data_IF_727887531867
#
_entry.id   IF_727887531867
#
_cell.length_a   1.000
_cell.length_b   1.000
_cell.length_c   1.000
_cell.angle_alpha   90.00
_cell.angle_beta   90.00
_cell.angle_gamma   90.00
#
_symmetry.space_group_name_H-M   'P 1'
#
loop_
_entity.id
_entity.type
_entity.pdbx_description
1 polymer ?
#
# COMPACT_ATOMS: atom_id res chain seq x y z
N UNK A 1 -24.21 1.18 26.56
CA UNK A 1 -23.40 2.31 25.83
C UNK A 1 -22.40 1.40 24.78
N UNK A 2 -23.01 2.42 23.42
CA UNK A 2 -22.57 1.98 22.45
C UNK A 2 -21.33 3.18 22.29
N UNK A 3 -20.24 3.07 22.19
CA UNK A 3 -18.96 3.71 22.18
C UNK A 3 -18.96 4.06 20.60
N UNK A 4 -19.40 5.46 20.37
CA UNK A 4 -19.01 5.80 19.28
C UNK A 4 -17.31 5.87 18.86
N UNK A 5 -16.88 5.43 18.89
CA UNK A 5 -15.63 6.06 18.24
C UNK A 5 -15.72 7.01 17.18
N UNK A 6 -15.85 8.01 16.76
CA UNK A 6 -15.86 8.84 16.27
C UNK A 6 -14.56 9.45 15.28
N UNK A 7 -14.77 9.06 14.21
CA UNK A 7 -13.46 8.98 13.05
C UNK A 7 -12.62 10.72 13.88
N UNK A 8 -11.32 9.89 13.85
CA UNK A 8 -10.27 10.87 13.03
C UNK A 8 -8.56 10.55 13.15
N UNK A 9 -8.43 9.49 12.98
CA UNK A 9 -6.81 8.75 13.01
C UNK A 9 -6.80 8.23 11.47
N UNK A 10 -7.38 9.49 9.93
CA UNK A 10 -7.37 8.94 8.83
C UNK A 10 -6.34 9.06 8.01
N UNK A 11 -4.94 9.13 8.82
CA UNK A 11 -3.74 9.52 8.36
C UNK A 11 -2.78 8.58 8.84
N UNK A 12 -2.22 7.71 8.73
CA UNK A 12 -1.52 6.83 9.62
C UNK A 12 0.38 7.59 9.83
N UNK A 13 0.55 7.76 11.00
CA UNK A 13 1.82 8.64 11.67
C UNK A 13 2.72 8.42 10.70
N UNK A 14 3.19 9.42 10.32
CA UNK A 14 4.37 9.63 9.51
C UNK A 14 5.97 8.77 9.97
N UNK A 15 5.73 8.76 11.40
CA UNK A 15 6.67 7.69 11.81
C UNK A 15 6.22 6.01 11.34
N UNK A 16 5.42 5.29 11.27
CA UNK A 16 5.16 3.65 10.68
C UNK A 16 5.44 3.74 9.24
N UNK A 17 5.28 4.49 8.46
CA UNK A 17 5.82 4.86 7.13
C UNK A 17 7.30 4.65 7.36
N UNK A 18 8.14 5.21 8.06
CA UNK A 18 8.92 5.10 8.46
C UNK A 18 10.39 3.96 8.76
N UNK A 19 9.08 3.81 9.25
CA UNK A 19 9.31 1.94 10.08
C UNK A 19 9.40 0.92 9.28
N UNK A 20 8.07 1.03 8.14
CA UNK A 20 7.68 0.43 7.21
C UNK A 20 9.19 0.21 6.59
N UNK A 21 9.46 1.29 5.84
CA UNK A 21 10.64 1.42 5.11
C UNK A 21 12.03 0.86 5.04
N UNK A 22 12.32 1.48 6.68
CA UNK A 22 13.37 0.55 7.53
C UNK A 22 13.20 -1.03 7.50
N UNK A 23 11.94 -1.27 7.51
CA UNK A 23 11.58 -2.53 7.60
C UNK A 23 12.13 -3.50 6.28
N UNK A 24 11.25 -2.55 5.79
CA UNK A 24 11.92 -3.28 3.85
C UNK A 24 13.36 -3.31 3.64
N UNK A 25 13.98 -2.00 4.09
CA UNK A 25 15.23 -2.36 3.79
C UNK A 25 16.09 -2.84 4.88
N UNK A 26 15.68 -3.14 5.60
CA UNK A 26 16.28 -4.47 6.59
C UNK A 26 15.94 -6.07 6.00
N UNK A 27 14.85 -6.19 5.41
CA UNK A 27 14.91 -7.21 4.71
C UNK A 27 15.60 -7.65 3.63
N UNK A 28 15.67 -6.53 2.92
CA UNK A 28 16.28 -6.70 1.45
C UNK A 28 17.99 -7.05 1.62
N UNK A 29 18.05 -5.87 2.71
CA UNK A 29 19.77 -5.85 3.32
C UNK A 29 20.58 -6.87 4.37
N UNK A 30 19.87 -7.40 5.43
CA UNK A 30 20.33 -8.60 6.20
C UNK A 30 19.83 -9.41 6.24
N UNK A 31 18.59 -9.82 5.92
CA UNK A 31 17.99 -11.46 5.10
C UNK A 31 17.31 -11.83 3.50
N UNK A 32 18.51 -10.70 2.93
CA UNK A 32 18.00 -10.92 1.25
C UNK A 32 16.10 -11.14 0.75
N UNK A 33 15.78 -10.73 1.43
CA UNK A 33 14.58 -11.31 0.85
C UNK A 33 13.93 -9.81 0.25
N UNK A 34 13.15 -10.30 -0.98
CA UNK A 34 12.62 -9.41 -2.03
C UNK A 34 10.94 -9.10 -1.09
N UNK A 35 11.54 -7.51 -1.43
CA UNK A 35 10.41 -6.91 -0.39
C UNK A 35 9.83 -5.88 -1.93
N UNK A 36 8.57 -5.68 -1.73
CA UNK A 36 7.85 -4.94 -2.85
C UNK A 36 6.84 -3.74 -2.18
N UNK A 37 7.14 -2.78 -2.88
CA UNK A 37 6.00 -1.75 -2.05
C UNK A 37 5.85 -1.49 -3.43
N UNK A 38 4.11 -1.84 -3.22
CA UNK A 38 2.96 -0.97 -4.27
C UNK A 38 2.00 0.09 -3.83
N UNK A 39 2.23 1.32 -4.61
CA UNK A 39 1.58 2.54 -4.14
C UNK A 39 0.08 2.72 -4.63
N UNK A 40 -1.08 2.56 -4.03
CA UNK A 40 -2.25 3.15 -5.16
C UNK A 40 -2.44 4.75 -4.56
N UNK A 41 -2.89 4.99 -5.85
CA UNK A 41 -3.95 6.06 -5.81
C UNK A 41 -5.13 5.96 -6.80
N UNK A 42 -6.26 6.48 -5.84
CA UNK A 42 -7.53 6.91 -6.25
C UNK A 42 -7.85 7.89 -6.70
N UNK A 43 -8.72 8.13 -7.83
CA UNK A 43 -8.93 10.02 -7.82
C UNK A 43 -9.49 10.61 -6.51
N UNK A 44 -9.81 11.84 -6.83
CA UNK A 44 -10.16 12.68 -5.48
C UNK A 44 -11.75 12.40 -5.19
N UNK A 45 -12.14 12.11 -4.31
CA UNK A 45 -13.69 12.17 -3.93
C UNK A 45 -13.98 11.12 -4.21
N UNK A 46 -13.04 9.76 -4.47
CA UNK A 46 -13.38 8.06 -4.19
C UNK A 46 -14.34 7.81 -3.15
N UNK A 47 -14.86 7.37 -2.62
CA UNK A 47 -15.93 6.72 -1.74
C UNK A 47 -15.34 5.54 -1.48
N UNK A 48 -14.48 4.42 -2.52
CA UNK A 48 -14.60 3.54 -2.43
C UNK A 48 -13.26 3.10 -2.15
N UNK A 49 -11.95 3.83 -2.13
CA UNK A 49 -11.00 3.91 -1.75
C UNK A 49 -10.85 3.27 -0.53
N UNK A 50 -11.57 3.85 0.58
CA UNK A 50 -11.33 3.83 2.07
C UNK A 50 -11.57 2.05 2.41
N UNK A 51 -12.91 1.56 1.88
CA UNK A 51 -13.34 0.48 1.79
C UNK A 51 -12.38 -0.72 1.53
N UNK A 52 -12.20 -0.21 0.23
CA UNK A 52 -10.79 -0.89 -0.54
C UNK A 52 -9.76 -1.36 0.52
N UNK A 53 -9.06 0.15 0.95
CA UNK A 53 -8.09 -0.28 1.88
C UNK A 53 -8.09 -0.85 3.05
N UNK A 54 -9.42 -0.36 4.03
CA UNK A 54 -9.72 -1.50 4.73
C UNK A 54 -10.10 -3.08 4.57
N UNK A 55 -10.43 -3.55 3.38
CA UNK A 55 -10.33 -4.64 3.02
C UNK A 55 -8.78 -5.38 2.79
N UNK A 56 -8.27 -4.65 2.22
CA UNK A 56 -6.40 -4.87 2.22
C UNK A 56 -5.93 -4.89 3.37
N UNK A 57 -6.18 -3.80 4.38
CA UNK A 57 -5.49 -4.38 6.03
C UNK A 57 -6.38 -5.56 6.65
N UNK A 58 -7.13 -6.28 6.05
CA UNK A 58 -7.66 -7.50 6.55
C UNK A 58 -7.26 -8.76 6.03
N UNK A 59 -7.21 -8.33 4.57
CA UNK A 59 -6.99 -9.68 3.45
C UNK A 59 -5.25 -9.88 3.35
N UNK A 60 -4.32 -8.75 3.91
CA UNK A 60 -2.35 -9.17 4.03
C UNK A 60 -2.27 -10.06 4.80
N UNK A 61 -0.99 -10.43 5.03
CA UNK A 61 -0.22 -11.07 6.07
C UNK A 61 0.00 -10.41 7.01
N UNK A 62 0.72 -11.01 8.71
CA UNK A 62 1.05 -10.13 9.24
C UNK A 62 2.60 -9.34 8.50
N UNK A 63 3.10 -10.18 8.42
CA UNK A 63 3.97 -9.73 7.22
C UNK A 63 4.47 -8.28 6.57
N UNK A 64 3.22 -8.62 6.37
CA UNK A 64 2.95 -7.52 5.11
C UNK A 64 2.38 -5.87 6.01
N UNK A 65 2.79 -5.00 5.42
CA UNK A 65 2.20 -3.78 5.53
C UNK A 65 1.72 -2.68 4.73
N UNK A 66 0.70 -2.19 5.25
CA UNK A 66 0.24 -1.31 4.97
C UNK A 66 -0.18 0.09 5.21
N UNK A 67 -0.21 1.08 4.73
CA UNK A 67 0.25 2.62 5.12
C UNK A 67 -0.22 3.75 4.54
N UNK A 68 -1.78 4.16 5.04
CA UNK A 68 -2.22 5.18 4.77
C UNK A 68 -1.50 6.74 4.73
N UNK A 69 -1.39 7.23 3.67
CA UNK A 69 -0.42 8.26 3.63
C UNK A 69 -2.05 9.57 3.34
N UNK A 70 -3.35 9.50 2.50
CA UNK A 70 -4.23 10.22 2.56
C UNK A 70 -5.54 9.78 2.44
N UNK A 71 -6.53 10.17 2.18
CA UNK A 71 -7.69 9.75 1.98
C UNK A 71 -7.79 8.78 0.50
N UNK A 72 -6.91 8.82 -0.66
CA UNK A 72 -6.65 8.77 -1.77
C UNK A 72 -5.51 7.86 -1.97
N UNK A 73 -4.67 8.10 -0.75
CA UNK A 73 -3.44 7.39 -1.17
C UNK A 73 -2.96 6.86 -0.22
N UNK A 74 -2.20 5.68 -0.73
CA UNK A 74 -1.88 4.09 0.06
C UNK A 74 -0.19 3.75 -0.07
N UNK A 75 0.46 3.24 0.58
CA UNK A 75 1.47 2.06 -0.09
C UNK A 75 1.20 0.69 0.86
N UNK A 76 1.33 0.15 0.10
CA UNK A 76 1.31 -1.29 0.96
C UNK A 76 2.94 -1.95 0.83
N UNK A 77 3.39 -2.54 1.64
CA UNK A 77 4.51 -3.76 1.65
C UNK A 77 4.41 -4.85 1.47
N UNK A 78 4.45 -5.53 0.73
CA UNK A 78 4.31 -7.04 0.39
C UNK A 78 5.46 -7.22 0.78
N UNK A 79 6.11 -8.40 1.53
CA UNK A 79 7.57 -8.82 2.05
C UNK A 79 7.43 -10.42 1.38
N UNK A 80 8.52 -11.00 1.03
CA UNK A 80 8.99 -12.42 0.63
C UNK A 80 8.26 -12.45 -0.84
N UNK A 81 8.09 -11.15 -1.99
CA UNK A 81 7.28 -11.03 -3.27
C UNK A 81 8.21 -10.53 -4.40
N UNK A 82 8.59 -11.10 -5.24
CA UNK A 82 8.79 -10.09 -6.32
C UNK A 82 8.02 -9.62 -6.69
N UNK A 83 8.11 -8.32 -8.17
CA UNK A 83 7.26 -7.80 -8.67
C UNK A 83 6.11 -8.04 -9.16
N UNK A 84 6.63 -9.46 -10.19
CA UNK A 84 5.07 -10.40 -10.74
C UNK A 84 4.20 -10.59 -9.92
N UNK A 85 4.48 -11.70 -8.57
CA UNK A 85 4.12 -11.89 -7.64
C UNK A 85 3.10 -10.88 -7.20
N UNK A 86 3.52 -9.75 -6.61
CA UNK A 86 3.34 -8.46 -5.83
C UNK A 86 2.06 -8.31 -7.23
N UNK A 87 1.87 -7.64 -8.04
CA UNK A 87 1.01 -7.83 -9.19
C UNK A 87 0.28 -8.94 -9.70
N UNK A 88 0.26 -10.06 -9.48
CA UNK A 88 -0.81 -11.22 -9.37
C UNK A 88 -1.77 -11.35 -7.81
N UNK A 89 -0.97 -10.67 -6.54
CA UNK A 89 -1.73 -10.75 -5.51
C UNK A 89 -2.33 -9.48 -5.95
N UNK A 90 -1.96 -8.02 -6.10
CA UNK A 90 -3.08 -7.04 -5.79
C UNK A 90 -4.04 -7.48 -6.98
N UNK A 91 -4.10 -8.20 -8.08
CA UNK A 91 -4.95 -8.76 -9.01
C UNK A 91 -6.06 -9.30 -8.47
N UNK A 92 -5.71 -10.50 -7.64
CA UNK A 92 -6.46 -11.83 -7.14
C UNK A 92 -6.90 -10.93 -5.65
N UNK A 93 -6.93 -9.85 -5.23
CA UNK A 93 -7.23 -8.83 -4.04
C UNK A 93 -8.57 -8.16 -4.93
N UNK A 94 -8.54 -7.79 -5.89
CA UNK A 94 -9.20 -6.56 -6.29
C UNK A 94 -10.15 -7.63 -6.89
N UNK A 95 -10.45 -8.66 -7.59
CA UNK A 95 -10.72 -9.44 -7.99
C UNK A 95 -12.24 -10.20 -7.22
N UNK A 96 -11.17 -10.52 -6.02
CA UNK A 96 -11.86 -10.92 -4.56
C UNK A 96 -12.75 -9.84 -3.75
N UNK A 97 -12.13 -8.76 -3.51
CA UNK A 97 -13.23 -7.31 -3.24
C UNK A 97 -14.49 -7.24 -4.43
N UNK A 98 -14.12 -7.82 -5.82
CA UNK A 98 -14.97 -6.91 -6.71
C UNK A 98 -16.09 -7.94 -6.50
N UNK A 99 -15.77 -8.88 -6.05
CA UNK A 99 -17.20 -10.39 -5.83
C UNK A 99 -17.48 -10.46 -4.56
N UNK A 100 -17.14 -9.84 -3.71
CA UNK A 100 -17.57 -9.62 -2.11
C UNK A 100 -18.03 -8.60 -2.22
N UNK A 101 -17.84 -7.53 -2.77
CA UNK A 101 -18.60 -6.40 -2.90
C UNK A 101 -18.64 -5.55 -4.58
N UNK A 102 -19.97 -6.38 -4.61
CA UNK A 102 -20.25 -5.78 -6.56
C UNK A 102 -20.88 -4.25 -6.34
N UNK A 103 -21.55 -3.80 -5.43
CA UNK A 103 -21.50 -2.10 -5.46
C UNK A 103 -20.50 -1.45 -5.53
N UNK A 104 -19.39 -1.82 -4.76
CA UNK A 104 -18.01 -0.78 -4.95
C UNK A 104 -16.96 -1.60 -6.27
N UNK A 105 -17.36 -2.01 -7.00
CA UNK A 105 -16.59 -3.09 -8.30
C UNK A 105 -16.00 -1.59 -8.82
N UNK A 106 -16.51 0.05 -9.21
CA UNK A 106 -15.89 0.29 -9.96
C UNK A 106 -14.47 0.97 -9.19
N UNK A 107 -13.57 0.12 -9.02
CA UNK A 107 -12.43 0.54 -8.01
C UNK A 107 -11.15 1.23 -9.63
N UNK A 108 -11.23 2.71 -9.41
CA UNK A 108 -10.46 3.55 -10.24
C UNK A 108 -9.16 3.97 -9.58
N UNK A 109 -8.30 2.76 -9.27
CA UNK A 109 -6.90 3.14 -8.80
C UNK A 109 -6.13 2.96 -9.75
N UNK A 110 -4.96 3.60 -9.59
CA UNK A 110 -3.80 3.27 -10.09
C UNK A 110 -3.15 2.79 -9.19
N UNK A 111 -2.08 1.75 -9.92
CA UNK A 111 -0.89 1.27 -8.80
C UNK A 111 0.15 1.51 -9.50
N UNK A 112 1.22 1.69 -8.55
CA UNK A 112 2.95 1.58 -9.32
C UNK A 112 3.50 0.76 -8.16
N UNK A 113 4.15 -0.14 -8.24
CA UNK A 113 4.80 -1.05 -8.29
C UNK A 113 6.21 -0.70 -8.13
N UNK A 114 7.31 -1.12 -7.34
CA UNK A 114 8.45 -0.76 -7.13
C UNK A 114 8.98 -2.17 -6.35
N UNK A 115 10.32 -2.92 -7.01
CA UNK A 115 10.57 -3.77 -5.90
C UNK A 115 11.79 -3.19 -5.46
N UNK A 116 12.14 -3.96 -3.73
CA UNK A 116 14.03 -3.50 -3.41
C UNK A 116 14.35 -4.69 -3.48
N UNK A 117 15.24 -4.87 -4.50
CA UNK A 117 16.23 -5.94 -4.57
C UNK A 117 17.43 -5.82 -3.32
N UNK A 118 17.82 -6.81 -3.21
CA UNK A 118 19.00 -6.82 -2.38
C UNK A 118 20.00 -5.90 -2.61
N UNK A 119 20.69 -5.52 -3.47
CA UNK A 119 21.56 -4.19 -4.18
C UNK A 119 21.55 -2.93 -3.89
N UNK A 120 19.96 -2.59 -3.58
CA UNK A 120 19.13 -1.12 -3.86
C UNK A 120 20.14 -0.54 -1.83
N UNK A 121 20.50 0.53 -2.61
CA UNK A 121 20.93 1.31 -1.26
C UNK A 121 19.94 1.80 -0.12
N UNK A 122 20.39 2.12 0.64
CA UNK A 122 19.31 2.39 2.13
C UNK A 122 17.72 3.16 1.28
N UNK A 123 17.15 2.37 1.53
CA UNK A 123 15.98 3.33 0.71
C UNK A 123 15.03 4.33 1.69
N UNK A 124 15.66 5.28 1.42
CA UNK A 124 14.48 6.73 1.97
C UNK A 124 13.33 6.78 1.67
N UNK A 125 12.57 7.28 2.62
CA UNK A 125 10.97 7.40 2.26
C UNK A 125 10.99 8.26 1.39
N UNK A 126 11.30 9.56 0.92
CA UNK A 126 11.29 10.32 -0.04
C UNK A 126 11.48 9.39 -1.13
N UNK A 127 12.68 9.12 -1.35
CA UNK A 127 13.03 8.81 -2.42
C UNK A 127 11.51 7.43 -3.56
N UNK A 128 10.94 6.76 -2.29
CA UNK A 128 10.44 5.63 -2.30
C UNK A 128 8.72 6.61 -2.81
N UNK A 129 8.51 7.31 -2.07
CA UNK A 129 7.24 8.23 -2.03
C UNK A 129 7.24 8.86 -3.49
N UNK A 130 8.60 9.42 -4.02
CA UNK A 130 8.82 9.88 -5.09
C UNK A 130 8.65 8.80 -6.73
N UNK A 131 9.43 8.12 -6.16
CA UNK A 131 8.88 6.62 -7.41
C UNK A 131 8.12 6.45 -7.83
N UNK A 132 7.63 6.04 -6.81
CA UNK A 132 5.67 5.48 -6.21
C UNK A 132 4.84 6.58 -7.22
N UNK A 133 5.21 7.61 -6.66
CA UNK A 133 3.64 8.75 -7.35
C UNK A 133 4.71 9.76 -7.48
N UNK A 134 5.27 9.69 -8.59
CA UNK A 134 6.17 10.45 -9.56
C UNK A 134 5.04 11.02 -10.68
N UNK A 135 4.10 9.98 -11.11
CA UNK A 135 3.28 10.13 -12.54
C UNK A 135 1.58 11.12 -11.90
N UNK A 136 1.90 11.46 -10.68
CA UNK A 136 0.57 12.05 -10.11
C UNK A 136 0.72 13.37 -9.66
N UNK A 137 2.23 13.63 -10.10
CA UNK A 137 2.01 15.53 -10.12
C UNK A 137 1.33 16.06 -10.99
N UNK A 138 -0.31 16.16 -10.34
CA UNK A 138 -1.29 16.89 -10.69
C UNK A 138 -1.06 18.13 -11.78
N UNK A 139 -1.21 18.14 -13.06
CA UNK A 139 -1.15 19.01 -13.89
C UNK A 139 -2.58 19.81 -14.58
#
# INVERSE_FOLDING_TARGET
MFETIMANDLTDDPRKLSALISRVSSLASDYAVPSVLVGLVADVGDTTFPEYIHYLQSALRVEDGIFRMTRERAVIHLADVDREQAEQVMERLAEAFSDEFPALSRLNIRTQVYEAKTDTPELRVKDILTRIFVVSTFH
#
